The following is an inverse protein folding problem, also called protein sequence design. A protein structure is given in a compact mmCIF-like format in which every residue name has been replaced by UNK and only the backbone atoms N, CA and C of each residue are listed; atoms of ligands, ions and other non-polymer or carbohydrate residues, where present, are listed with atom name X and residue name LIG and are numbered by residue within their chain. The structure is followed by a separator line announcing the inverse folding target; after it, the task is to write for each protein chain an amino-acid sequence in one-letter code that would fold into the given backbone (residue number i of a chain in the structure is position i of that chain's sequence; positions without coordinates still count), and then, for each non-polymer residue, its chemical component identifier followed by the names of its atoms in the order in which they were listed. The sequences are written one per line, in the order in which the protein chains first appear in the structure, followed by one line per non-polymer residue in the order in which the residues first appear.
data_IF_980135591341
#
_entry.id   IF_980135591341
#
_cell.length_a   1.000
_cell.length_b   1.000
_cell.length_c   1.000
_cell.angle_alpha   90.00
_cell.angle_beta   90.00
_cell.angle_gamma   90.00
#
_symmetry.space_group_name_H-M   'P 1'
#
loop_
_entity.id
_entity.type
_entity.pdbx_description
1 polymer ?
#
# COMPACT_ATOMS: atom_id res chain seq x y z
N UNK A 1 -9.30 -10.02 1.49
CA UNK A 1 -8.35 -9.33 1.02
C UNK A 1 -6.87 -9.56 1.61
N UNK A 2 -6.45 -10.44 2.95
CA UNK A 2 -5.43 -10.69 3.46
C UNK A 2 -4.56 -11.59 2.69
N UNK A 3 -4.87 -12.70 2.04
CA UNK A 3 -4.35 -14.26 2.00
C UNK A 3 -3.57 -14.05 0.74
N UNK A 4 -3.59 -13.05 0.17
CA UNK A 4 -2.97 -13.40 -1.41
C UNK A 4 -1.58 -13.07 -0.93
N UNK A 5 -1.40 -11.90 -0.20
CA UNK A 5 0.24 -12.17 0.04
C UNK A 5 0.77 -12.52 0.62
N UNK A 6 0.06 -13.27 1.62
CA UNK A 6 0.62 -14.32 2.47
C UNK A 6 1.42 -15.82 1.43
N UNK A 7 0.69 -15.77 0.84
CA UNK A 7 0.99 -17.34 -0.45
C UNK A 7 2.25 -16.59 -1.01
N UNK A 8 2.34 -15.22 -1.65
CA UNK A 8 3.51 -15.01 -2.83
C UNK A 8 4.90 -15.09 -1.67
N UNK A 9 4.77 -14.81 -0.57
CA UNK A 9 6.12 -14.68 0.60
C UNK A 9 6.31 -16.59 0.43
N UNK A 10 5.53 -17.13 0.53
CA UNK A 10 5.66 -19.08 0.98
C UNK A 10 6.90 -19.39 0.04
N UNK A 11 6.86 -18.73 -1.19
CA UNK A 11 8.32 -19.09 -2.29
C UNK A 11 9.34 -18.27 -2.46
N UNK A 12 9.21 -17.23 -2.10
CA UNK A 12 10.09 -16.01 -2.03
C UNK A 12 11.67 -16.85 -2.06
N UNK A 13 11.91 -17.35 -0.78
CA UNK A 13 13.14 -18.27 -0.56
C UNK A 13 12.97 -18.90 -1.90
N UNK A 14 12.59 -19.90 -1.97
CA UNK A 14 12.86 -20.99 -2.87
C UNK A 14 13.01 -20.06 -4.31
N UNK A 15 12.48 -19.31 -5.00
CA UNK A 15 12.54 -18.37 -6.09
C UNK A 15 13.92 -17.97 -6.12
N UNK A 16 14.26 -16.90 -5.11
CA UNK A 16 15.92 -16.74 -4.91
C UNK A 16 16.90 -17.06 -4.45
N UNK A 17 16.87 -18.27 -3.72
CA UNK A 17 17.98 -18.63 -3.02
C UNK A 17 17.46 -20.46 -3.34
N UNK A 18 16.66 -21.17 -3.89
CA UNK A 18 16.25 -22.40 -3.86
C UNK A 18 17.45 -22.89 -4.36
N UNK A 19 18.29 -23.10 -5.33
CA UNK A 19 19.28 -23.44 -5.75
C UNK A 19 20.77 -23.59 -5.22
N UNK A 20 21.02 -22.29 -4.39
CA UNK A 20 22.10 -21.81 -3.77
C UNK A 20 22.70 -22.38 -2.35
N UNK A 21 20.97 -22.38 -1.18
CA UNK A 21 20.98 -22.40 -0.27
C UNK A 21 20.00 -22.98 0.00
N UNK A 22 19.50 -24.39 -0.47
CA UNK A 22 17.96 -24.67 -0.54
C UNK A 22 17.42 -24.87 1.00
N UNK A 23 18.24 -25.52 2.05
CA UNK A 23 17.37 -25.00 3.06
C UNK A 23 17.34 -23.74 4.17
N UNK A 24 17.85 -22.82 3.76
CA UNK A 24 18.19 -21.48 3.99
C UNK A 24 16.46 -21.13 3.58
N UNK A 25 15.92 -21.63 2.17
CA UNK A 25 14.99 -20.97 1.42
C UNK A 25 13.97 -22.55 2.40
N UNK A 26 13.94 -23.23 2.32
CA UNK A 26 13.16 -24.15 3.26
C UNK A 26 12.67 -23.63 4.35
N UNK A 27 13.66 -22.94 5.27
CA UNK A 27 13.07 -22.58 6.37
C UNK A 27 12.25 -21.30 6.57
N UNK A 28 12.99 -20.37 5.59
CA UNK A 28 12.35 -18.99 5.40
C UNK A 28 10.82 -19.13 4.85
N UNK A 29 10.55 -19.73 3.94
CA UNK A 29 9.17 -20.22 3.41
C UNK A 29 8.39 -20.93 4.21
N UNK A 30 8.65 -22.05 4.76
CA UNK A 30 7.76 -23.03 5.29
C UNK A 30 8.10 -22.30 6.76
N UNK A 31 8.81 -22.58 7.59
CA UNK A 31 9.23 -22.03 9.11
C UNK A 31 8.58 -20.18 9.30
N UNK A 32 9.89 -19.40 8.63
CA UNK A 32 9.31 -18.19 8.87
C UNK A 32 7.84 -17.60 8.72
N UNK A 33 7.64 -17.73 7.49
CA UNK A 33 6.35 -17.32 6.70
C UNK A 33 4.98 -18.49 6.36
N UNK A 34 5.53 -19.41 6.72
CA UNK A 34 4.74 -20.96 6.82
C UNK A 34 4.06 -20.97 8.47
N UNK A 35 4.88 -21.10 9.22
CA UNK A 35 4.41 -21.29 11.03
C UNK A 35 4.42 -20.08 11.68
N UNK A 36 5.39 -18.87 11.62
CA UNK A 36 5.54 -17.85 12.41
C UNK A 36 4.61 -17.24 11.88
N UNK A 37 4.45 -16.31 10.44
CA UNK A 37 4.23 -15.24 10.01
C UNK A 37 2.47 -15.56 9.87
N UNK A 38 2.19 -16.99 9.76
CA UNK A 38 0.51 -17.49 9.64
C UNK A 38 -0.21 -17.44 11.02
N UNK A 39 0.19 -17.38 12.23
CA UNK A 39 -0.09 -17.06 13.71
C UNK A 39 -0.71 -15.95 13.66
N UNK A 40 -2.06 -15.47 13.23
CA UNK A 40 -2.47 -14.59 13.12
C UNK A 40 -3.03 -14.04 14.74
N UNK A 41 -3.95 -15.53 14.99
CA UNK A 41 -5.08 -15.28 16.44
C UNK A 41 -3.81 -15.07 17.45
N UNK A 42 -2.34 -14.82 17.39
CA UNK A 42 -1.44 -14.82 18.38
C UNK A 42 -0.81 -12.96 18.11
N UNK A 43 -0.53 -13.32 17.26
CA UNK A 43 -0.36 -11.26 16.90
C UNK A 43 -0.66 -10.66 15.41
N UNK A 44 -1.01 -9.93 15.14
CA UNK A 44 -1.52 -9.32 14.17
C UNK A 44 -0.60 -9.60 12.98
N UNK A 45 -0.94 -9.83 11.98
CA UNK A 45 0.02 -9.10 10.73
C UNK A 45 1.02 -7.29 10.69
N UNK A 46 -0.32 -6.97 10.85
CA UNK A 46 0.44 -5.06 11.32
C UNK A 46 1.13 -5.66 12.24
N UNK A 47 1.12 -6.06 13.20
CA UNK A 47 2.01 -5.89 14.91
C UNK A 47 3.29 -6.58 14.42
N UNK A 48 3.38 -7.99 13.95
CA UNK A 48 4.72 -8.42 12.75
C UNK A 48 5.47 -7.55 12.16
N UNK A 49 4.46 -7.15 11.43
CA UNK A 49 5.39 -5.61 10.31
C UNK A 49 5.85 -4.70 11.39
N UNK A 50 5.39 -4.39 12.69
CA UNK A 50 5.57 -3.16 13.14
C UNK A 50 7.02 -3.26 13.66
N UNK A 51 7.08 -4.71 14.63
CA UNK A 51 7.90 -5.04 15.35
C UNK A 51 9.41 -5.39 14.43
N UNK A 52 9.40 -6.30 12.93
CA UNK A 52 9.90 -6.46 11.85
C UNK A 52 10.52 -5.16 11.56
N UNK A 53 9.80 -4.05 11.23
CA UNK A 53 10.47 -2.51 11.20
C UNK A 53 11.50 -1.91 11.69
N UNK A 54 10.67 -1.92 12.93
CA UNK A 54 11.38 -1.59 13.73
C UNK A 54 12.95 -2.40 14.49
N UNK A 55 12.99 -3.56 14.60
CA UNK A 55 14.52 -4.34 14.01
C UNK A 55 15.13 -4.34 13.27
N UNK A 56 14.86 -4.13 11.99
CA UNK A 56 15.41 -4.09 11.16
C UNK A 56 16.21 -2.48 10.77
N UNK A 57 15.38 -1.53 11.39
CA UNK A 57 16.63 0.10 11.91
C UNK A 57 16.84 0.00 13.20
N UNK A 58 16.69 -0.69 13.73
CA UNK A 58 17.66 -1.18 15.23
C UNK A 58 18.66 -1.68 14.77
N UNK A 59 18.88 -2.14 14.12
CA UNK A 59 20.39 -2.78 13.07
C UNK A 59 21.01 -2.17 12.16
N UNK A 60 19.73 -0.97 12.09
CA UNK A 60 20.65 -0.59 10.47
C UNK A 60 20.76 -1.11 8.84
N UNK A 61 19.47 -1.77 9.23
CA UNK A 61 19.28 -2.25 7.55
C UNK A 61 18.02 -1.85 6.99
N UNK A 62 18.82 -0.78 6.19
CA UNK A 62 18.30 0.19 5.88
C UNK A 62 18.15 -0.10 4.28
N UNK A 63 18.26 -1.34 3.67
CA UNK A 63 18.24 -1.90 2.22
C UNK A 63 17.00 -1.71 1.83
N UNK A 64 16.65 -2.50 0.46
CA UNK A 64 15.70 -3.13 -0.56
C UNK A 64 14.77 -4.01 0.28
N UNK A 65 15.65 -4.93 1.24
CA UNK A 65 14.81 -5.81 2.19
C UNK A 65 13.82 -4.70 3.32
N UNK A 66 14.22 -3.54 3.78
CA UNK A 66 13.84 -2.59 4.43
C UNK A 66 12.56 -2.04 3.64
N UNK A 67 12.97 -1.57 2.74
CA UNK A 67 11.79 -1.05 1.95
C UNK A 67 10.39 -2.19 1.59
N UNK A 68 10.80 -3.54 1.56
CA UNK A 68 9.41 -4.30 0.69
C UNK A 68 9.10 -4.70 2.52
N UNK A 69 9.65 -4.35 3.55
CA UNK A 69 8.90 -4.78 4.70
C UNK A 69 8.26 -3.06 5.36
N UNK A 70 8.65 -2.19 4.94
CA UNK A 70 8.05 -0.91 4.78
C UNK A 70 6.63 -1.29 3.70
N UNK A 71 6.63 -1.28 2.76
CA UNK A 71 5.79 -1.64 2.08
C UNK A 71 4.53 -2.55 2.38
N UNK A 72 4.86 -4.08 2.93
CA UNK A 72 4.43 -5.11 3.98
C UNK A 72 3.29 -3.91 4.90
N UNK A 73 4.27 -3.29 5.71
CA UNK A 73 3.21 -2.42 6.82
C UNK A 73 2.37 -1.78 6.49
N UNK A 74 2.71 -1.04 5.26
CA UNK A 74 1.93 -0.07 4.80
C UNK A 74 0.38 -1.14 4.34
N UNK A 75 0.97 -2.03 3.49
CA UNK A 75 -0.79 -2.99 2.94
C UNK A 75 -1.10 -3.85 4.32
N UNK A 76 -0.27 -4.00 5.61
CA UNK A 76 -1.14 -4.45 7.00
C UNK A 76 -1.76 -3.68 7.27
N UNK A 77 -2.11 -1.54 7.14
CA UNK A 77 -2.89 -1.25 7.71
C UNK A 77 -2.23 0.13 8.53
N UNK A 78 -0.61 -0.25 8.33
CA UNK A 78 -0.25 0.77 9.26
C UNK A 78 0.02 2.10 8.65
N UNK A 79 -0.47 2.91 8.70
CA UNK A 79 -0.94 4.44 8.36
C UNK A 79 -0.02 5.59 8.18
N UNK A 80 0.39 6.60 7.38
CA UNK A 80 1.50 7.20 7.43
C UNK A 80 2.05 8.31 8.54
N UNK A 81 0.65 7.98 9.64
CA UNK A 81 0.88 8.94 10.67
C UNK A 81 1.36 8.08 12.02
N UNK A 82 1.40 7.31 12.03
CA UNK A 82 1.64 5.60 13.04
C UNK A 82 2.96 5.34 12.40
N UNK A 83 3.48 5.27 11.14
CA UNK A 83 4.96 4.69 10.54
C UNK A 83 5.82 6.45 11.46
N UNK A 84 5.24 7.44 11.37
CA UNK A 84 5.99 8.74 11.23
C UNK A 84 6.09 8.47 13.00
N UNK A 85 5.36 8.14 14.13
CA UNK A 85 5.21 8.31 15.31
C UNK A 85 6.07 6.57 15.91
N UNK A 86 6.12 5.88 15.14
CA UNK A 86 6.84 4.55 15.56
C UNK A 86 8.52 4.82 14.96
N UNK A 87 8.96 5.10 14.00
CA UNK A 87 9.95 6.03 13.47
C UNK A 87 11.23 6.54 14.72
N UNK A 88 10.03 8.16 15.04
CA UNK A 88 10.25 9.05 16.09
C UNK A 88 10.91 8.30 17.30
N UNK A 89 9.71 7.52 17.94
CA UNK A 89 9.88 6.91 18.77
C UNK A 89 10.84 5.73 18.81
N UNK A 90 10.88 4.84 18.00
CA UNK A 90 12.61 3.81 17.81
C UNK A 90 13.75 4.72 17.79
N UNK A 91 13.58 5.84 16.91
CA UNK A 91 14.98 6.70 17.37
C UNK A 91 15.82 6.98 18.34
N UNK A 92 15.11 7.11 19.55
CA UNK A 92 15.77 7.12 21.32
C UNK A 92 16.36 6.33 21.87
N UNK A 93 15.82 5.09 21.16
CA UNK A 93 15.98 3.49 21.46
C UNK A 93 17.45 3.11 20.64
N UNK A 94 17.47 3.52 18.81
CA UNK A 94 17.96 3.00 18.14
C UNK A 94 19.20 3.60 17.30
N UNK A 95 19.17 5.17 18.00
CA UNK A 95 19.92 6.02 17.11
C UNK A 95 19.35 6.94 15.84
N UNK A 96 19.29 8.65 16.15
CA UNK A 96 18.91 9.17 15.22
C UNK A 96 19.54 8.88 13.70
N UNK A 97 21.28 8.71 13.31
CA UNK A 97 20.93 8.21 12.05
C UNK A 97 20.62 7.37 11.32
N UNK A 98 20.27 6.14 11.90
CA UNK A 98 19.00 5.03 11.67
C UNK A 98 18.02 5.31 11.30
N UNK A 99 17.26 6.18 12.19
CA UNK A 99 16.01 6.92 12.01
C UNK A 99 15.86 7.68 10.84
N UNK A 100 16.93 8.49 10.29
CA UNK A 100 16.71 9.76 9.31
C UNK A 100 16.98 8.41 7.87
N UNK A 101 17.46 7.49 7.98
CA UNK A 101 17.71 6.28 6.54
C UNK A 101 16.62 6.00 6.80
N UNK A 102 15.69 5.32 7.99
CA UNK A 102 13.83 4.74 7.44
C UNK A 102 13.23 5.94 7.57
N UNK A 103 13.17 7.01 7.29
CA UNK A 103 11.85 7.79 7.38
C UNK A 103 12.58 8.13 6.11
N UNK A 104 13.65 8.30 5.23
CA UNK A 104 13.73 8.46 3.54
C UNK A 104 12.85 7.68 2.79
N UNK A 105 13.40 6.42 3.56
CA UNK A 105 12.54 5.21 3.10
C UNK A 105 11.05 5.25 2.73
N UNK A 106 10.45 5.22 4.32
CA UNK A 106 9.21 5.37 4.74
C UNK A 106 8.37 6.57 3.60
N UNK A 107 8.99 7.60 3.47
CA UNK A 107 8.37 8.86 3.17
C UNK A 107 8.23 8.45 1.52
N UNK A 108 9.11 7.36 0.82
CA UNK A 108 8.58 7.03 -0.49
C UNK A 108 7.79 5.88 -0.33
N UNK A 109 7.35 4.98 0.54
CA UNK A 109 6.64 4.50 0.35
C UNK A 109 5.07 4.78 0.80
N UNK A 110 4.78 6.02 1.88
CA UNK A 110 3.78 6.51 1.89
C UNK A 110 3.65 7.97 1.08
N UNK A 111 4.65 7.39 0.42
CA UNK A 111 4.25 8.66 -0.66
C UNK A 111 2.45 9.21 -1.33
N UNK A 112 2.20 10.48 -0.83
CA UNK A 112 0.58 10.16 -1.57
C UNK A 112 0.72 9.88 -3.05
N UNK A 113 -0.08 9.12 -3.42
CA UNK A 113 -0.37 9.13 -5.00
C UNK A 113 -0.48 9.67 -5.94
N UNK A 114 0.05 10.61 -6.67
CA UNK A 114 -0.27 11.78 -7.17
C UNK A 114 -1.65 11.70 -7.76
N UNK A 115 -2.49 12.75 -8.02
CA UNK A 115 -3.89 12.87 -7.78
C UNK A 115 -3.81 12.24 -9.30
N UNK A 116 -2.90 12.39 -10.20
CA UNK A 116 -2.79 11.44 -11.80
C UNK A 116 -2.42 9.81 -11.66
N UNK A 117 -1.72 9.29 -10.74
CA UNK A 117 -1.45 8.29 -10.38
C UNK A 117 -3.38 7.23 -10.04
N UNK A 118 -3.87 7.70 -8.61
CA UNK A 118 -4.98 7.92 -8.28
C UNK A 118 -6.20 7.61 -9.43
N UNK A 119 -6.17 8.85 -10.01
CA UNK A 119 -6.82 8.82 -11.18
C UNK A 119 -6.61 7.02 -12.25
N UNK A 120 -5.70 7.49 -12.60
CA UNK A 120 -5.10 6.37 -14.02
C UNK A 120 -5.17 5.13 -13.40
N UNK A 121 -5.13 4.34 -11.98
CA UNK A 121 -5.34 3.32 -11.38
C UNK A 121 -6.97 2.94 -10.99
N UNK A 122 -7.75 4.32 -10.48
CA UNK A 122 -9.10 3.65 -10.63
C UNK A 122 -9.34 3.94 -11.88
N UNK A 123 -9.32 4.41 -12.86
CA UNK A 123 -9.04 4.13 -14.42
C UNK A 123 -9.54 2.69 -15.01
N UNK A 124 -8.15 2.17 -14.64
CA UNK A 124 -7.52 0.60 -14.85
C UNK A 124 -8.86 -0.31 -14.27
N UNK A 125 -9.44 0.16 -12.83
CA UNK A 125 -10.70 -0.83 -12.34
C UNK A 125 -11.71 -0.55 -12.66
N UNK A 126 -11.97 0.39 -13.50
CA UNK A 126 -13.24 1.14 -13.41
C UNK A 126 -14.25 -0.23 -15.13
N UNK A 127 -15.67 -0.71 -14.33
CA UNK A 127 -16.05 -1.39 -15.05
C UNK A 127 -16.57 -0.35 -16.65
N UNK A 128 -16.78 1.23 -16.12
CA UNK A 128 -17.33 1.90 -17.42
C UNK A 128 -16.18 3.06 -17.25
N UNK A 129 -16.41 3.46 -18.76
CA UNK A 129 -15.38 5.19 -19.09
C UNK A 129 -15.34 6.31 -17.68
N UNK A 130 -14.53 7.22 -17.51
CA UNK A 130 -14.69 8.56 -16.84
C UNK A 130 -15.15 9.45 -17.83
N UNK A 131 -15.25 9.32 -19.08
CA UNK A 131 -15.98 9.87 -19.67
C UNK A 131 -15.22 11.98 -19.79
N UNK A 132 -15.49 12.90 -20.37
CA UNK A 132 -15.58 13.67 -20.59
C UNK A 132 -15.35 14.78 -19.10
N UNK A 133 -14.68 15.68 -19.23
CA UNK A 133 -15.70 17.35 -18.25
C UNK A 133 -16.65 17.30 -18.35
N UNK A 134 -17.26 17.28 -17.17
CA UNK A 134 -18.67 17.75 -16.98
C UNK A 134 -19.06 19.19 -16.68
N UNK A 135 -18.20 19.92 -17.98
CA UNK A 135 -18.22 21.80 -17.56
C UNK A 135 -19.58 21.90 -17.84
N UNK A 136 -21.17 21.28 -18.54
CA UNK A 136 -22.27 21.52 -18.86
C UNK A 136 -22.98 21.31 -17.41
N UNK A 137 -22.73 20.91 -16.44
CA UNK A 137 -23.67 20.61 -15.29
C UNK A 137 -22.91 21.84 -13.87
N UNK A 138 -20.89 21.85 -14.35
CA UNK A 138 -20.91 22.94 -13.41
C UNK A 138 -21.00 23.41 -12.40
N UNK A 139 -22.30 24.29 -12.68
CA UNK A 139 -23.09 24.95 -11.73
C UNK A 139 -23.65 24.30 -10.68
N UNK A 140 -24.09 22.50 -10.47
CA UNK A 140 -24.20 21.58 -9.95
C UNK A 140 -23.75 21.36 -8.90
N UNK A 141 -22.05 21.10 -8.79
CA UNK A 141 -20.99 20.90 -8.36
C UNK A 141 -20.22 21.92 -7.76
N UNK A 142 -19.63 21.26 -6.70
CA UNK A 142 -18.04 22.32 -6.26
C UNK A 142 -17.04 21.36 -6.68
N UNK A 143 -16.26 21.56 -7.27
CA UNK A 143 -14.97 20.16 -7.64
C UNK A 143 -15.44 19.90 -8.93
N UNK A 144 -14.26 19.10 -9.62
CA UNK A 144 -14.33 18.31 -10.74
C UNK A 144 -15.00 17.28 -10.88
N UNK A 145 -15.85 16.80 -11.93
CA UNK A 145 -16.57 15.50 -12.31
C UNK A 145 -16.95 15.57 -13.95
N UNK A 146 -16.79 14.39 -14.08
CA UNK A 146 -16.88 13.58 -15.63
C UNK A 146 -18.24 13.46 -16.01
N UNK A 147 -18.20 12.98 -17.21
CA UNK A 147 -19.38 12.50 -17.61
C UNK A 147 -19.29 11.64 -18.71
N UNK A 148 -19.59 10.68 -18.36
CA UNK A 148 -19.40 9.10 -20.26
C UNK A 148 -20.93 8.72 -20.57
N UNK A 149 -21.11 8.94 -22.10
CA UNK A 149 -22.79 8.45 -22.07
C UNK A 149 -22.13 7.21 -22.09
N UNK A 150 -22.94 6.35 -21.63
CA UNK A 150 -23.38 4.70 -21.94
C UNK A 150 -24.10 4.43 -22.81
N UNK A 151 -25.49 5.06 -22.68
CA UNK A 151 -26.35 5.10 -23.47
C UNK A 151 -27.00 5.90 -24.02
N UNK A 152 -27.45 6.51 -25.37
CA UNK A 152 -28.22 7.38 -25.76
C UNK A 152 -29.29 7.24 -26.87
N UNK A 153 -29.57 5.88 -27.10
CA UNK A 153 -30.53 5.58 -27.75
C UNK A 153 -32.26 5.72 -27.61
N UNK A 154 -33.17 5.00 -26.14
CA UNK A 154 -33.96 5.49 -26.23
C UNK A 154 -34.41 6.33 -24.12
N UNK A 155 -33.40 5.82 -23.47
CA UNK A 155 -33.27 6.47 -22.19
C UNK A 155 -31.58 6.96 -22.18
N UNK A 156 -31.51 7.75 -21.73
CA UNK A 156 -30.18 8.50 -21.47
C UNK A 156 -29.36 7.91 -20.16
N UNK A 157 -28.10 6.87 -20.79
CA UNK A 157 -27.46 6.37 -19.52
C UNK A 157 -26.42 6.74 -18.99
N UNK A 158 -25.88 7.27 -18.51
CA UNK A 158 -24.76 7.99 -18.33
C UNK A 158 -23.67 7.83 -17.20
N UNK A 159 -22.37 7.47 -17.39
CA UNK A 159 -21.63 7.62 -15.91
C UNK A 159 -21.18 8.60 -15.67
N UNK A 160 -21.55 8.78 -14.21
CA UNK A 160 -21.04 10.60 -13.44
C UNK A 160 -19.64 10.04 -12.39
N UNK A 161 -18.76 10.30 -12.99
CA UNK A 161 -17.38 10.75 -12.03
C UNK A 161 -17.34 11.53 -11.09
N UNK A 162 -16.97 11.54 -10.03
CA UNK A 162 -16.59 12.79 -9.00
C UNK A 162 -15.14 12.66 -8.33
N UNK A 163 -14.29 13.76 -8.73
CA UNK A 163 -12.97 13.29 -7.75
C UNK A 163 -13.17 13.68 -6.40
N UNK A 164 -11.96 13.52 -5.79
CA UNK A 164 -12.21 13.68 -4.43
C UNK A 164 -12.40 14.68 -3.57
N UNK A 165 -13.66 15.05 -3.37
CA UNK A 165 -13.72 16.54 -2.51
C UNK A 165 -14.86 17.07 -3.26
N UNK A 166 -15.27 16.47 -4.83
CA UNK A 166 -16.72 17.12 -4.97
C UNK A 166 -17.84 17.09 -4.45
N UNK A 167 -18.59 18.02 -4.45
CA UNK A 167 -20.05 17.81 -3.23
C UNK A 167 -20.93 18.86 -4.43
N UNK A 168 -22.23 17.94 -4.25
CA UNK A 168 -23.35 18.42 -4.82
C UNK A 168 -23.79 19.88 -4.24
N UNK A 169 -24.75 21.02 -4.92
CA UNK A 169 -24.75 21.85 -4.42
C UNK A 169 -26.66 21.89 -5.01
N UNK A 170 -26.97 20.88 -4.02
CA UNK A 170 -28.41 21.05 -3.71
C UNK A 170 -28.70 22.40 -3.00
#
# INVERSE_FOLDING_TARGET
MGSEMCIRDRTAGRDALGEFAPKFAELNDEVLFGQVWSREDKLSLRDRSLVTVVALMAQGLTDSSFRYHLTAAKNNGITRTEIAEILTHAAFYAGWPKAWAAFRMAKEVWAEESAEDAKAKHQSEMVFPIGASNDGFAQYFSGKSYLAPLSTAQVGIYNVTFEPGCRNNW
#
